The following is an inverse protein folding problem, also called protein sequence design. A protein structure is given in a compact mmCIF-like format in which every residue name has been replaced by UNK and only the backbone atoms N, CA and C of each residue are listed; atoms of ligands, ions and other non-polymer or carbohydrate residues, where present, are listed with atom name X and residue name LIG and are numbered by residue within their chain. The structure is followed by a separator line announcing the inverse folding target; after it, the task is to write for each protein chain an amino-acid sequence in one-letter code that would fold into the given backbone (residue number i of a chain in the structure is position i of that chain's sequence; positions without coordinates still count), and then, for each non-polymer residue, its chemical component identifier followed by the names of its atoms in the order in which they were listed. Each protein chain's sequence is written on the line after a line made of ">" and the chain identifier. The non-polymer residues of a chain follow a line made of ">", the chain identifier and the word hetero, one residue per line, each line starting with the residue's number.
data_IF_046565987627
#
_entry.id   IF_046565987627
#
_cell.length_a   1.000
_cell.length_b   1.000
_cell.length_c   1.000
_cell.angle_alpha   90.00
_cell.angle_beta   90.00
_cell.angle_gamma   90.00
#
_symmetry.space_group_name_H-M   'P 1'
#
loop_
_entity.id
_entity.type
_entity.pdbx_description
1 polymer ?
#
# COMPACT_ATOMS: atom_id res chain seq x y z
N UNK A 1 -27.69 22.49 11.31
CA UNK A 1 -28.41 20.99 11.20
C UNK A 1 -27.83 20.34 10.71
N UNK A 2 -27.06 19.67 10.90
CA UNK A 2 -26.29 18.34 10.23
C UNK A 2 -27.26 17.15 10.62
N UNK A 3 -27.73 16.54 9.22
CA UNK A 3 -28.60 15.64 8.93
C UNK A 3 -27.68 14.29 9.17
N UNK A 4 -27.36 14.01 10.04
CA UNK A 4 -27.19 12.66 10.63
C UNK A 4 -27.02 11.60 9.39
N UNK A 5 -26.03 11.22 9.13
CA UNK A 5 -26.07 10.42 8.09
C UNK A 5 -26.21 8.74 8.69
N UNK A 6 -27.39 8.43 8.57
CA UNK A 6 -27.95 7.03 8.83
C UNK A 6 -27.04 5.72 8.47
N UNK A 7 -26.77 5.09 9.26
CA UNK A 7 -25.77 4.20 9.26
C UNK A 7 -27.00 3.46 8.47
N UNK A 8 -26.96 2.78 7.62
CA UNK A 8 -27.78 2.04 6.92
C UNK A 8 -27.02 0.79 7.30
N UNK A 9 -27.89 0.03 8.39
CA UNK A 9 -26.96 -1.38 9.00
C UNK A 9 -28.02 -2.28 7.65
N UNK A 10 -26.79 -3.13 7.43
CA UNK A 10 -27.21 -4.60 6.21
C UNK A 10 -27.37 -5.30 7.22
N UNK A 11 -28.74 -5.28 7.33
CA UNK A 11 -29.28 -6.13 8.48
C UNK A 11 -29.93 -7.63 7.73
N UNK A 12 -29.16 -8.37 7.67
CA UNK A 12 -29.76 -9.79 7.60
C UNK A 12 -29.90 -9.90 5.72
N UNK A 13 -29.65 -9.11 4.83
CA UNK A 13 -29.98 -9.48 3.60
C UNK A 13 -28.98 -10.49 2.58
N UNK A 14 -29.53 -11.27 1.54
CA UNK A 14 -28.87 -12.18 0.83
C UNK A 14 -28.08 -11.23 -0.51
N UNK A 15 -28.36 -9.95 -0.15
CA UNK A 15 -27.69 -9.20 -1.48
C UNK A 15 -26.47 -8.38 -0.92
N UNK A 16 -26.30 -8.59 -0.26
CA UNK A 16 -24.82 -7.90 0.20
C UNK A 16 -23.15 -8.13 -0.91
N UNK A 17 -23.10 -7.60 -1.47
CA UNK A 17 -21.70 -8.07 -3.06
C UNK A 17 -20.22 -8.92 -1.77
N UNK A 18 -20.37 -9.75 -2.52
CA UNK A 18 -18.87 -10.66 -2.12
C UNK A 18 -17.83 -9.50 -2.06
N UNK A 19 -17.20 -9.85 -0.98
CA UNK A 19 -15.71 -8.68 -0.76
C UNK A 19 -14.80 -10.09 -0.51
N UNK A 20 -14.08 -10.13 -1.34
CA UNK A 20 -13.03 -11.31 -1.13
C UNK A 20 -11.05 -10.45 -1.03
N UNK A 21 -11.27 -10.81 0.75
CA UNK A 21 -9.78 -10.42 1.49
C UNK A 21 -8.73 -11.28 1.46
N UNK A 22 -7.39 -10.59 0.59
CA UNK A 22 -6.36 -11.59 0.11
C UNK A 22 -5.47 -10.76 0.71
N UNK A 23 -4.86 -11.64 1.38
CA UNK A 23 -3.85 -11.28 2.39
C UNK A 23 -2.32 -12.27 2.15
N UNK A 24 -1.72 -11.34 1.61
CA UNK A 24 -0.08 -12.24 1.24
C UNK A 24 0.37 -12.31 3.21
N UNK A 25 1.53 -12.81 3.46
CA UNK A 25 1.92 -13.77 4.38
C UNK A 25 3.27 -13.51 4.16
N UNK A 26 4.65 -12.99 4.97
CA UNK A 26 5.84 -13.58 5.07
C UNK A 26 6.25 -12.89 5.86
N UNK A 27 6.71 -13.87 7.32
CA UNK A 27 7.47 -13.90 8.25
C UNK A 27 6.59 -12.60 9.37
N UNK A 28 5.55 -12.96 9.24
CA UNK A 28 4.41 -12.06 10.30
C UNK A 28 4.08 -12.57 11.33
N UNK A 29 4.66 -13.85 11.99
CA UNK A 29 4.03 -14.59 13.29
C UNK A 29 3.83 -13.81 14.33
N UNK A 30 4.28 -12.49 14.53
CA UNK A 30 4.78 -11.70 15.66
C UNK A 30 2.45 -10.78 15.75
N UNK A 31 2.56 -10.58 14.28
CA UNK A 31 1.65 -9.82 14.19
C UNK A 31 0.18 -10.45 13.50
N UNK A 32 0.40 -11.55 13.17
CA UNK A 32 -0.77 -12.33 12.65
C UNK A 32 -2.27 -12.58 13.38
N UNK A 33 -2.23 -12.96 14.55
CA UNK A 33 -3.34 -13.52 15.39
C UNK A 33 -4.15 -12.20 15.40
N UNK A 34 -3.59 -10.80 15.48
CA UNK A 34 -3.77 -9.18 15.81
C UNK A 34 -4.71 -9.07 14.56
N UNK A 35 -4.09 -9.25 13.67
CA UNK A 35 -4.06 -8.51 12.16
C UNK A 35 -5.21 -9.67 11.47
N UNK A 36 -5.78 -10.85 11.65
CA UNK A 36 -6.48 -12.08 11.28
C UNK A 36 -7.90 -11.62 11.77
N UNK A 37 -7.42 -11.22 13.27
CA UNK A 37 -8.98 -10.91 14.19
C UNK A 37 -9.28 -9.24 13.84
N UNK A 38 -8.62 -8.57 13.58
CA UNK A 38 -9.39 -7.19 13.14
C UNK A 38 -10.39 -7.40 11.79
N UNK A 39 -9.93 -8.42 10.73
CA UNK A 39 -10.16 -8.74 9.74
C UNK A 39 -12.04 -9.06 10.07
N UNK A 40 -11.57 -10.53 10.80
CA UNK A 40 -12.97 -11.23 10.93
C UNK A 40 -14.10 -10.77 12.40
N UNK A 41 -13.80 -9.80 12.62
CA UNK A 41 -14.23 -8.32 13.67
C UNK A 41 -15.13 -7.24 12.75
N UNK A 42 -15.21 -7.38 11.81
CA UNK A 42 -15.59 -6.91 10.37
C UNK A 42 -17.09 -6.80 10.58
N UNK A 43 -17.91 -6.10 10.69
CA UNK A 43 -19.49 -5.82 10.78
C UNK A 43 -19.87 -6.67 9.38
N UNK A 44 -19.34 -6.66 8.23
CA UNK A 44 -19.94 -7.04 6.56
C UNK A 44 -20.18 -7.91 6.93
N UNK A 45 -21.47 -8.78 6.37
CA UNK A 45 -21.91 -10.04 6.47
C UNK A 45 -21.46 -10.99 5.68
N UNK A 46 -20.72 -10.40 4.26
CA UNK A 46 -20.16 -11.15 3.12
C UNK A 46 -19.13 -11.23 2.38
N UNK A 47 -18.14 -11.74 3.25
CA UNK A 47 -16.60 -11.73 2.51
C UNK A 47 -16.11 -13.52 2.99
N UNK A 48 -15.08 -13.35 2.10
CA UNK A 48 -14.34 -14.54 2.03
C UNK A 48 -12.84 -13.78 2.37
N UNK A 49 -11.90 -15.16 3.54
CA UNK A 49 -10.67 -14.54 3.01
C UNK A 49 -9.59 -15.58 2.44
N UNK A 50 -8.64 -15.08 1.57
CA UNK A 50 -7.98 -16.25 0.61
C UNK A 50 -6.15 -15.37 1.62
N UNK A 51 -5.47 -16.72 2.11
CA UNK A 51 -4.32 -15.89 2.42
C UNK A 51 -3.25 -16.79 2.09
N UNK A 52 -2.10 -16.24 1.43
CA UNK A 52 -1.42 -16.88 0.75
C UNK A 52 0.19 -16.42 1.19
N UNK A 53 0.86 -17.91 1.80
CA UNK A 53 2.17 -17.48 2.41
C UNK A 53 3.46 -17.87 1.59
N UNK A 54 4.06 -16.79 1.33
CA UNK A 54 5.07 -16.40 -0.16
C UNK A 54 6.27 -16.86 0.74
N UNK A 55 6.48 -17.64 1.03
CA UNK A 55 7.61 -18.91 1.77
C UNK A 55 7.92 -18.51 3.07
N UNK A 56 7.36 -18.33 4.02
CA UNK A 56 7.53 -17.92 5.36
C UNK A 56 8.84 -18.80 5.52
N UNK A 57 9.64 -18.26 6.86
CA UNK A 57 10.73 -19.17 7.53
C UNK A 57 10.72 -19.45 9.05
N UNK A 58 9.68 -18.31 9.84
CA UNK A 58 9.35 -17.98 10.91
C UNK A 58 8.08 -19.40 11.14
N UNK A 59 7.34 -19.42 11.98
CA UNK A 59 6.44 -19.88 12.48
C UNK A 59 4.88 -19.71 11.79
N UNK A 60 4.69 -18.43 11.04
CA UNK A 60 3.97 -18.32 10.05
C UNK A 60 3.13 -18.58 9.47
N UNK A 61 3.47 -20.12 9.28
CA UNK A 61 2.84 -21.11 8.25
C UNK A 61 1.87 -22.15 9.16
N UNK A 62 2.57 -22.24 10.04
CA UNK A 62 1.88 -23.15 11.28
C UNK A 62 0.88 -22.47 12.06
N UNK A 63 1.44 -21.01 12.05
CA UNK A 63 0.45 -20.73 13.03
C UNK A 63 -0.61 -20.56 12.02
N UNK A 64 -0.87 -20.10 10.24
CA UNK A 64 -2.10 -20.13 9.64
C UNK A 64 -2.90 -21.20 9.12
N UNK A 65 -2.19 -22.69 9.42
CA UNK A 65 -2.66 -24.09 9.63
C UNK A 65 -3.49 -24.11 10.59
N UNK A 66 -3.48 -23.75 11.53
CA UNK A 66 -3.93 -23.56 12.99
C UNK A 66 -5.66 -22.73 12.82
N UNK A 67 -5.27 -21.41 12.54
CA UNK A 67 -5.91 -20.59 12.57
C UNK A 67 -7.10 -20.59 11.59
N UNK A 68 -6.63 -21.61 10.24
CA UNK A 68 -7.43 -21.78 9.25
C UNK A 68 -8.95 -22.90 10.23
N UNK A 69 -8.14 -23.75 10.96
CA UNK A 69 -9.02 -24.72 10.92
C UNK A 69 -9.91 -23.82 12.33
N UNK A 70 -10.10 -22.76 12.77
CA UNK A 70 -10.76 -22.21 13.56
C UNK A 70 -12.15 -21.21 12.67
N UNK A 71 -11.18 -20.44 11.28
CA UNK A 71 -11.98 -19.55 10.88
C UNK A 71 -12.22 -19.63 9.40
N UNK A 72 -11.68 -21.37 8.47
CA UNK A 72 -12.47 -21.78 7.59
C UNK A 72 -11.39 -20.98 6.61
N UNK A 73 -10.29 -20.26 6.42
CA UNK A 73 -10.31 -19.41 5.09
C UNK A 73 -9.24 -20.05 4.38
N UNK A 74 -9.61 -20.01 3.11
CA UNK A 74 -8.32 -20.53 2.15
C UNK A 74 -6.71 -20.05 2.39
N UNK A 75 -5.92 -21.21 2.89
CA UNK A 75 -4.94 -20.89 2.74
C UNK A 75 -4.07 -21.56 1.54
N UNK A 76 -3.27 -21.02 0.69
CA UNK A 76 -2.24 -21.32 -0.10
C UNK A 76 -1.17 -21.07 0.66
N UNK A 77 0.38 -21.95 -0.20
CA UNK A 77 1.90 -21.65 0.06
C UNK A 77 2.51 -21.59 -0.94
N UNK A 78 3.29 -20.91 -1.57
CA UNK A 78 3.85 -20.99 -2.36
C UNK A 78 5.85 -20.68 -2.33
N UNK A 79 6.74 -20.99 -2.82
CA UNK A 79 8.04 -20.59 -2.50
C UNK A 79 8.13 -18.75 -2.96
N UNK A 80 9.06 -18.13 -2.00
CA UNK A 80 9.27 -16.70 -1.79
C UNK A 80 8.99 -16.01 -3.35
N UNK A 81 8.49 -15.16 -3.91
CA UNK A 81 8.29 -14.68 -4.84
C UNK A 81 8.15 -13.24 -4.58
N UNK A 82 7.52 -12.85 -4.19
CA UNK A 82 7.33 -10.93 -3.38
C UNK A 82 5.75 -11.14 -3.24
N UNK A 83 5.59 -9.84 -2.51
CA UNK A 83 4.49 -9.12 -2.24
C UNK A 83 3.22 -9.77 -3.62
N UNK A 84 3.12 -8.77 -4.58
CA UNK A 84 2.68 -8.56 -6.15
C UNK A 84 2.16 -10.03 -6.79
N UNK A 85 2.97 -11.44 -6.71
CA UNK A 85 3.33 -12.64 -6.80
C UNK A 85 1.92 -13.12 -6.16
N UNK A 86 2.29 -13.30 -4.82
CA UNK A 86 1.76 -13.86 -3.80
C UNK A 86 0.27 -13.12 -3.70
N UNK A 87 -0.11 -12.03 -3.82
CA UNK A 87 -1.37 -11.28 -4.24
C UNK A 87 -1.95 -11.66 -5.40
N UNK A 88 -1.54 -12.21 -6.26
CA UNK A 88 -2.04 -12.79 -7.79
C UNK A 88 -2.53 -14.15 -7.55
N UNK A 89 -1.60 -14.79 -7.05
CA UNK A 89 -1.90 -16.04 -6.28
C UNK A 89 -3.39 -15.73 -5.71
N UNK A 90 -3.56 -15.48 -4.92
CA UNK A 90 -4.75 -14.83 -4.28
C UNK A 90 -6.25 -14.62 -4.90
N UNK A 91 -5.63 -14.05 -6.08
CA UNK A 91 -6.77 -13.58 -6.74
C UNK A 91 -7.30 -14.04 -7.77
N UNK A 92 -6.34 -15.12 -8.40
CA UNK A 92 -6.97 -15.86 -8.79
C UNK A 92 -8.01 -16.91 -8.64
N UNK A 93 -8.51 -17.05 -7.34
CA UNK A 93 -9.24 -17.70 -5.93
C UNK A 93 -10.08 -16.83 -5.67
N UNK A 94 -10.33 -15.61 -5.58
CA UNK A 94 -11.34 -14.57 -5.19
C UNK A 94 -12.44 -14.31 -6.24
N UNK A 95 -12.95 -14.53 -5.59
CA UNK A 95 -14.57 -14.60 -6.11
C UNK A 95 -15.66 -13.31 -5.66
N UNK A 96 -15.20 -12.73 -4.89
CA UNK A 96 -16.01 -11.19 -5.03
C UNK A 96 -15.91 -9.73 -5.92
N UNK A 97 -16.91 -9.33 -5.58
CA UNK A 97 -17.10 -7.97 -6.50
C UNK A 97 -16.05 -7.26 -6.10
N UNK A 98 -15.93 -6.69 -4.43
CA UNK A 98 -14.76 -6.01 -4.69
C UNK A 98 -13.48 -7.05 -3.91
N UNK A 99 -12.69 -6.27 -3.92
CA UNK A 99 -11.36 -6.63 -3.17
C UNK A 99 -10.41 -5.84 -1.98
N UNK A 100 -10.07 -6.45 -1.14
CA UNK A 100 -9.33 -5.80 -0.44
C UNK A 100 -8.23 -6.77 0.18
N UNK A 101 -6.50 -5.91 0.30
CA UNK A 101 -5.70 -6.49 0.28
C UNK A 101 -4.35 -6.15 1.27
N UNK A 102 -4.89 -6.46 2.74
CA UNK A 102 -4.36 -6.04 3.86
C UNK A 102 -3.15 -6.66 4.15
N UNK A 103 -1.87 -6.18 4.62
CA UNK A 103 -0.75 -7.05 4.99
C UNK A 103 -0.96 -6.83 6.42
N UNK A 104 -0.46 -8.80 7.00
CA UNK A 104 -0.87 -9.14 8.04
C UNK A 104 0.25 -8.63 9.36
N UNK A 105 0.54 -7.47 9.20
CA UNK A 105 1.29 -7.00 9.95
C UNK A 105 0.25 -5.34 10.60
N UNK A 106 -0.66 -5.38 10.46
CA UNK A 106 -1.34 -3.84 10.24
C UNK A 106 -2.84 -4.97 10.79
N UNK A 107 -3.77 -3.61 11.25
CA UNK A 107 -5.06 -3.61 11.78
C UNK A 107 -6.07 -2.84 11.11
N UNK A 108 -7.21 -3.48 10.94
CA UNK A 108 -8.35 -2.98 10.06
C UNK A 108 -9.45 -2.28 11.25
N UNK A 109 -9.71 -0.79 11.23
CA UNK A 109 -10.57 -0.76 11.84
C UNK A 109 -11.99 -1.21 11.85
N UNK A 110 -12.63 -1.03 13.06
CA UNK A 110 -14.30 -1.83 12.79
C UNK A 110 -14.79 -0.49 11.96
N UNK A 111 -16.12 -1.41 11.06
CA UNK A 111 -16.90 -0.45 10.17
C UNK A 111 -16.53 0.10 8.83
N UNK A 112 -14.78 -0.05 8.86
CA UNK A 112 -13.80 0.43 7.59
C UNK A 112 -14.61 -0.48 6.57
N UNK A 113 -14.97 -1.76 6.33
CA UNK A 113 -15.14 -2.57 5.39
C UNK A 113 -16.62 -2.42 4.63
N UNK A 114 -17.62 -2.39 5.72
CA UNK A 114 -18.74 -1.36 5.02
C UNK A 114 -18.47 0.15 4.94
N UNK A 115 -18.30 0.60 5.17
CA UNK A 115 -17.97 2.59 4.68
C UNK A 115 -17.52 2.36 3.14
N UNK A 116 -16.39 1.67 3.10
CA UNK A 116 -16.30 1.67 1.48
C UNK A 116 -17.05 0.96 0.86
N UNK A 117 -17.59 -0.66 1.14
CA UNK A 117 -18.82 -0.98 0.07
C UNK A 117 -19.24 -0.14 -0.45
N UNK A 118 -20.23 0.19 0.54
CA UNK A 118 -21.50 1.43 0.89
C UNK A 118 -21.07 2.22 -0.53
N UNK A 119 -19.67 3.29 -0.38
CA UNK A 119 -18.94 3.99 -1.12
C UNK A 119 -19.21 3.61 -2.45
N UNK A 120 -17.90 2.23 -2.90
CA UNK A 120 -18.12 1.82 -4.12
C UNK A 120 -19.29 1.36 -4.71
N UNK A 121 -20.36 0.83 -4.23
CA UNK A 121 -21.92 0.76 -5.04
C UNK A 121 -22.60 1.62 -5.17
N UNK A 122 -22.46 3.39 -4.34
CA UNK A 122 -22.99 4.39 -4.28
C UNK A 122 -22.22 5.27 -6.14
N UNK A 123 -21.34 4.63 -6.13
CA UNK A 123 -19.95 5.39 -7.41
C UNK A 123 -19.52 4.62 -8.16
N UNK A 124 -19.80 3.89 -8.97
CA UNK A 124 -19.13 3.08 -10.13
C UNK A 124 -18.17 3.56 -11.11
N UNK A 125 -18.03 4.73 -11.09
CA UNK A 125 -16.81 5.30 -11.70
C UNK A 125 -15.43 5.08 -10.91
N UNK A 126 -16.09 4.78 -9.41
CA UNK A 126 -14.05 4.19 -8.56
C UNK A 126 -13.71 3.21 -8.67
N UNK A 127 -12.61 3.21 -9.22
CA UNK A 127 -11.92 1.49 -9.42
C UNK A 127 -11.09 1.28 -8.40
N UNK A 128 -10.79 2.45 -7.11
CA UNK A 128 -10.14 2.33 -5.52
C UNK A 128 -10.88 3.48 -4.90
N UNK A 129 -11.11 3.18 -3.51
CA UNK A 129 -11.38 3.56 -2.37
C UNK A 129 -10.64 3.44 -1.52
N UNK A 130 -10.20 4.17 -0.10
CA UNK A 130 -9.06 4.23 0.36
C UNK A 130 -9.87 5.19 1.96
N UNK A 131 -8.99 5.52 2.80
CA UNK A 131 -9.21 6.06 3.91
C UNK A 131 -7.68 6.52 4.70
N UNK A 132 -7.64 7.11 5.54
CA UNK A 132 -6.48 7.17 6.41
C UNK A 132 -6.40 6.25 7.40
N UNK A 133 -4.83 6.30 7.92
CA UNK A 133 -4.48 5.49 8.55
C UNK A 133 -3.97 6.36 10.09
N UNK A 134 -3.92 5.63 11.17
CA UNK A 134 -3.41 5.87 12.60
C UNK A 134 -2.12 4.73 12.40
N UNK A 135 -0.79 5.78 12.00
CA UNK A 135 0.39 4.84 12.82
C UNK A 135 0.83 4.20 13.94
N UNK A 136 1.00 3.42 14.10
CA UNK A 136 1.43 2.09 15.61
C UNK A 136 2.76 2.24 15.62
N UNK A 137 3.58 2.07 16.85
CA UNK A 137 4.64 1.18 16.80
C UNK A 137 4.94 -0.40 16.88
N UNK A 138 5.42 -1.17 16.94
CA UNK A 138 5.54 -2.43 17.00
C UNK A 138 4.96 -2.93 18.18
N UNK A 139 4.83 -2.15 19.49
CA UNK A 139 4.23 -2.31 20.26
C UNK A 139 2.58 -2.34 20.50
N UNK A 140 1.84 -1.67 19.40
CA UNK A 140 0.76 -1.29 19.27
C UNK A 140 0.29 0.11 19.73
N UNK A 141 1.32 0.76 20.27
CA UNK A 141 0.85 1.97 20.67
C UNK A 141 1.15 3.11 19.26
N UNK A 142 0.33 4.34 19.77
CA UNK A 142 0.05 5.25 18.56
C UNK A 142 0.74 5.98 18.63
N UNK A 143 1.94 6.48 17.25
CA UNK A 143 2.87 7.05 17.26
C UNK A 143 2.31 8.52 16.16
N UNK A 144 1.81 8.22 15.53
CA UNK A 144 1.35 9.40 14.49
C UNK A 144 0.09 9.30 13.76
N UNK A 145 -0.70 10.28 13.76
CA UNK A 145 -1.66 10.32 12.65
C UNK A 145 -1.95 10.86 10.72
N UNK A 146 -2.33 10.09 10.09
CA UNK A 146 -2.75 10.47 8.68
C UNK A 146 -3.88 12.13 8.92
N UNK A 147 -3.30 13.21 8.84
CA UNK A 147 -4.09 14.08 8.89
C UNK A 147 -5.30 14.41 7.42
N UNK A 148 -6.10 14.70 7.61
CA UNK A 148 -7.33 14.73 6.60
C UNK A 148 -8.15 16.37 7.01
N UNK A 149 -9.21 16.90 5.66
CA UNK A 149 -9.84 17.93 5.72
C UNK A 149 -11.18 16.86 6.11
N UNK A 150 -11.74 17.12 6.96
CA UNK A 150 -13.23 16.43 7.81
C UNK A 150 -14.64 17.07 6.30
N UNK A 151 -14.96 16.15 6.17
CA UNK A 151 -15.99 16.19 5.18
C UNK A 151 -15.38 16.09 3.60
N UNK A 152 -14.38 15.87 3.32
CA UNK A 152 -13.71 16.36 1.78
C UNK A 152 -13.37 14.69 1.47
N UNK A 153 -13.70 14.21 0.54
CA UNK A 153 -13.52 13.38 -0.18
C UNK A 153 -12.43 13.84 -1.32
N UNK A 154 -11.39 12.99 -1.56
CA UNK A 154 -10.08 13.14 -1.90
C UNK A 154 -10.40 12.34 -3.38
N UNK A 155 -10.26 13.08 -4.52
CA UNK A 155 -10.58 12.46 -5.57
C UNK A 155 -9.28 12.59 -6.57
N UNK A 156 -8.97 11.30 -7.27
CA UNK A 156 -7.72 11.34 -8.82
C UNK A 156 -8.31 10.42 -9.78
N UNK A 157 -8.31 11.51 -11.01
CA UNK A 157 -8.25 10.44 -12.02
C UNK A 157 -6.81 10.45 -12.25
N UNK A 158 -6.33 9.57 -13.55
CA UNK A 158 -4.98 9.04 -14.20
C UNK A 158 -4.18 10.78 -13.97
N UNK A 159 -4.10 11.19 -14.61
CA UNK A 159 -3.51 12.80 -14.74
C UNK A 159 -2.96 13.16 -13.44
N UNK A 160 -4.00 13.39 -12.05
CA UNK A 160 -3.67 13.74 -11.08
C UNK A 160 -3.03 12.69 -10.26
N UNK A 161 -3.17 11.33 -10.36
CA UNK A 161 -2.25 10.08 -9.44
C UNK A 161 -0.91 10.32 -10.13
N UNK A 162 -0.87 10.21 -11.18
CA UNK A 162 0.60 10.22 -11.82
C UNK A 162 1.09 11.50 -11.44
N UNK A 163 1.14 12.35 -11.39
CA UNK A 163 1.30 13.91 -10.98
C UNK A 163 1.97 14.04 -9.95
N UNK A 164 1.29 13.46 -8.95
CA UNK A 164 0.98 13.52 -7.21
C UNK A 164 1.78 12.20 -6.73
N UNK A 165 2.01 11.54 -7.49
CA UNK A 165 2.52 9.96 -7.12
C UNK A 165 1.83 8.89 -6.04
N UNK A 166 0.31 9.22 -6.22
CA UNK A 166 -0.65 8.83 -5.67
C UNK A 166 -0.47 6.95 -4.72
N UNK A 167 -0.60 7.02 -3.69
CA UNK A 167 -0.39 5.90 -3.11
C UNK A 167 -2.02 5.78 -2.02
N UNK A 168 -2.51 4.74 -2.59
CA UNK A 168 -3.63 4.51 -1.71
C UNK A 168 -3.28 2.92 -0.68
N UNK A 169 -3.19 2.93 0.58
CA UNK A 169 -2.41 2.10 1.29
C UNK A 169 -2.93 0.80 0.85
N UNK A 170 -2.66 -0.44 1.01
CA UNK A 170 -3.33 -1.56 1.30
C UNK A 170 -4.15 -1.79 2.13
N UNK A 171 -3.66 -1.66 3.44
CA UNK A 171 -4.28 -1.87 4.52
C UNK A 171 -5.97 -1.15 4.53
N UNK A 172 -5.81 -0.13 3.72
CA UNK A 172 -7.13 0.83 3.78
C UNK A 172 -8.08 0.91 2.22
N UNK A 173 -7.04 0.08 1.33
CA UNK A 173 -7.82 0.14 -0.34
C UNK A 173 -8.45 -0.96 0.06
N UNK A 174 -10.15 -0.49 -0.56
CA UNK A 174 -10.63 -1.45 -0.93
C UNK A 174 -11.14 -1.30 -2.63
N UNK A 175 -10.76 -2.01 -3.52
CA UNK A 175 -10.74 -2.39 -4.72
C UNK A 175 -11.82 -3.09 -5.81
N UNK A 176 -12.40 -2.43 -6.94
CA UNK A 176 -13.24 -3.60 -7.57
C UNK A 176 -12.65 -3.81 -8.18
N UNK A 177 -13.05 -5.48 -8.19
CA UNK A 177 -12.49 -6.44 -9.25
C UNK A 177 -12.46 -6.48 -10.61
N UNK A 178 -13.35 -5.38 -10.98
CA UNK A 178 -13.48 -5.54 -12.59
C UNK A 178 -12.59 -4.32 -12.95
N UNK A 179 -12.23 -3.55 -11.88
CA UNK A 179 -11.10 -2.11 -12.60
C UNK A 179 -9.26 -3.51 -11.86
N UNK A 180 -9.38 -3.84 -10.90
CA UNK A 180 -8.22 -4.84 -11.17
C UNK A 180 -8.02 -5.52 -12.30
N UNK A 181 -9.28 -6.31 -12.88
CA UNK A 181 -8.98 -6.90 -13.91
C UNK A 181 -8.60 -6.42 -15.45
N UNK A 182 -9.15 -5.53 -15.55
CA UNK A 182 -8.76 -4.50 -16.36
C UNK A 182 -7.12 -4.05 -16.32
N UNK A 183 -6.99 -3.41 -15.05
CA UNK A 183 -5.60 -3.49 -14.88
C UNK A 183 -4.70 -4.54 -15.28
N UNK A 184 -4.81 -5.60 -15.26
CA UNK A 184 -3.76 -7.28 -15.44
C UNK A 184 -3.31 -8.13 -14.16
N UNK A 185 -4.47 -7.09 -12.79
CA UNK A 185 -3.40 -7.05 -11.32
C UNK A 185 -2.38 -6.16 -11.38
N UNK A 186 -1.78 -7.14 -10.43
CA UNK A 186 -0.30 -6.38 -9.69
C UNK A 186 0.59 -6.88 -11.10
N UNK A 187 1.76 -6.12 -11.59
CA UNK A 187 2.85 -6.63 -11.83
C UNK A 187 3.80 -7.08 -11.14
N UNK A 188 4.38 -8.39 -10.94
CA UNK A 188 5.37 -9.18 -10.40
C UNK A 188 6.56 -9.03 -10.60
N UNK A 189 7.05 -7.79 -11.87
CA UNK A 189 8.19 -7.34 -11.78
C UNK A 189 8.38 -6.34 -10.99
N UNK A 190 7.81 -5.77 -9.98
CA UNK A 190 7.82 -4.96 -9.69
C UNK A 190 7.47 -4.84 -7.77
N UNK A 191 8.22 -4.57 -7.55
CA UNK A 191 8.17 -5.17 -5.93
C UNK A 191 7.26 -4.45 -4.40
N UNK A 192 7.04 -3.72 -5.04
CA UNK A 192 6.13 -2.90 -4.32
C UNK A 192 4.79 -2.51 -4.66
N UNK A 193 3.94 -3.50 -4.11
CA UNK A 193 2.11 -3.36 -5.22
C UNK A 193 1.20 -2.00 -4.71
N UNK A 194 1.75 -1.15 -3.95
CA UNK A 194 0.53 -0.28 -4.03
C UNK A 194 0.52 0.91 -4.77
N UNK A 195 1.62 1.43 -4.95
CA UNK A 195 1.60 2.59 -6.08
C UNK A 195 1.30 2.01 -7.39
N UNK A 196 1.79 0.83 -8.01
CA UNK A 196 1.70 0.63 -9.32
C UNK A 196 0.08 -0.41 -9.07
N UNK A 197 -0.49 -0.68 -8.87
CA UNK A 197 -2.23 -0.69 -8.78
C UNK A 197 -2.87 0.51 -9.20
N UNK A 198 -3.04 1.11 -7.66
CA UNK A 198 -3.38 2.96 -8.11
C UNK A 198 -3.39 3.59 -9.19
N UNK A 199 -1.91 3.26 -9.83
CA UNK A 199 -2.18 3.61 -11.01
C UNK A 199 -2.36 2.83 -12.35
N UNK A 200 -2.38 1.76 -12.43
CA UNK A 200 -2.82 0.90 -13.84
C UNK A 200 -4.26 0.91 -13.53
N UNK A 201 -4.98 1.04 -11.87
CA UNK A 201 -6.45 1.27 -12.03
C UNK A 201 -6.69 2.27 -13.15
N UNK A 202 -5.77 3.30 -12.09
CA UNK A 202 -6.26 4.94 -12.83
C UNK A 202 -6.65 4.87 -14.28
N UNK A 203 -5.22 4.63 -14.72
CA UNK A 203 -5.27 4.28 -16.52
C UNK A 203 -6.03 3.87 -17.30
N UNK A 204 -6.88 3.22 -16.67
CA UNK A 204 -8.15 2.34 -17.46
C UNK A 204 -9.12 3.19 -16.95
N UNK A 205 -9.36 4.38 -16.23
CA UNK A 205 -10.14 5.68 -16.98
C UNK A 205 -10.74 5.40 -15.54
N UNK A 206 -10.78 4.44 -14.63
CA UNK A 206 -11.40 4.69 -13.19
C UNK A 206 -10.82 5.98 -11.98
N UNK A 207 -11.67 6.80 -11.50
CA UNK A 207 -11.61 7.21 -10.20
C UNK A 207 -10.95 6.66 -9.23
N UNK A 208 -10.12 7.32 -8.26
CA UNK A 208 -9.41 6.80 -6.90
C UNK A 208 -9.70 7.55 -5.76
N UNK A 209 -10.16 7.37 -5.37
CA UNK A 209 -10.56 8.35 -4.37
C UNK A 209 -10.33 8.10 -2.36
N UNK A 210 -10.23 9.09 -1.97
CA UNK A 210 -9.45 8.78 -0.24
C UNK A 210 -10.76 9.42 0.54
N UNK A 211 -11.42 8.96 1.62
CA UNK A 211 -12.82 9.04 2.41
C UNK A 211 -11.66 9.93 3.75
N UNK A 212 -12.03 10.68 4.39
CA UNK A 212 -11.91 11.44 5.21
C UNK A 212 -12.33 10.56 6.67
N UNK A 213 -11.44 9.17 7.09
CA UNK A 213 -11.88 8.77 7.73
C UNK A 213 -10.91 7.72 8.20
N UNK A 214 -10.71 7.22 9.28
CA UNK A 214 -9.55 6.07 9.75
C UNK A 214 -9.65 5.34 9.68
N UNK A 215 -9.71 4.11 8.45
CA UNK A 215 -10.11 2.65 8.45
C UNK A 215 -8.83 1.51 8.86
N UNK A 216 -7.33 2.78 9.52
CA UNK A 216 -6.05 0.95 9.55
C UNK A 216 -5.78 1.72 10.74
N UNK A 217 -4.83 0.79 11.39
CA UNK A 217 -3.95 0.99 12.11
C UNK A 217 -2.38 0.35 11.55
N UNK A 218 -1.36 1.36 10.75
CA UNK A 218 -0.50 1.43 10.15
C UNK A 218 0.65 0.81 11.04
N UNK A 219 1.30 -0.52 11.18
CA UNK A 219 2.01 -1.00 12.05
C UNK A 219 3.84 -0.59 11.58
N UNK A 220 4.44 0.31 11.94
CA UNK A 220 5.82 0.58 11.51
C UNK A 220 6.56 -0.14 13.13
N UNK A 221 7.46 -1.42 12.03
CA UNK A 221 8.91 -1.82 12.68
C UNK A 221 9.82 -1.88 11.89
N UNK A 222 10.93 -2.63 12.53
CA UNK A 222 12.20 -2.18 11.62
C UNK A 222 12.13 -3.50 10.43
N UNK A 223 11.25 -4.48 10.01
CA UNK A 223 11.16 -5.35 8.91
C UNK A 223 10.64 -4.96 7.47
N UNK A 224 9.67 -3.97 7.78
CA UNK A 224 8.88 -3.41 7.13
C UNK A 224 9.35 -3.28 5.49
N UNK A 225 9.00 -3.49 4.32
CA UNK A 225 9.16 -2.75 3.13
C UNK A 225 9.20 -0.80 3.29
N UNK A 226 8.47 -0.35 3.70
CA UNK A 226 8.52 1.16 3.80
C UNK A 226 9.74 1.83 4.37
N UNK A 227 10.27 0.88 5.24
CA UNK A 227 11.54 1.22 5.85
C UNK A 227 12.71 1.24 4.46
N UNK A 228 12.32 0.70 2.89
CA UNK A 228 13.48 0.36 2.32
C UNK A 228 13.19 1.12 1.02
N UNK A 229 13.73 2.51 1.34
CA UNK A 229 13.85 3.75 0.37
C UNK A 229 14.11 3.40 -1.31
N UNK A 230 15.12 2.58 -0.85
CA UNK A 230 15.76 2.13 -2.36
C UNK A 230 15.08 1.55 -3.30
N UNK A 231 14.36 0.33 -2.91
CA UNK A 231 13.71 -0.75 -3.67
C UNK A 231 12.81 0.17 -3.80
N UNK A 232 11.75 1.01 -2.59
CA UNK A 232 10.74 1.58 -3.28
C UNK A 232 10.80 2.87 -4.70
N UNK A 233 12.05 3.69 -4.72
CA UNK A 233 12.68 3.80 -5.91
C UNK A 233 12.31 3.02 -6.92
N UNK A 234 13.08 2.00 -6.91
CA UNK A 234 13.10 1.28 -8.08
C UNK A 234 12.18 0.91 -8.72
N UNK A 235 10.99 0.65 -7.62
CA UNK A 235 9.48 -0.08 -7.86
C UNK A 235 8.55 1.38 -8.65
N UNK A 236 8.81 2.38 -7.59
CA UNK A 236 7.88 3.60 -8.06
C UNK A 236 8.60 3.68 -9.50
N UNK A 237 9.58 4.06 -9.92
CA UNK A 237 10.49 4.28 -11.03
C UNK A 237 9.55 3.46 -12.24
N UNK A 238 9.59 1.65 -11.78
CA UNK A 238 9.23 1.25 -12.79
C UNK A 238 7.27 1.27 -13.24
N UNK A 239 6.75 1.49 -12.08
CA UNK A 239 5.27 2.01 -12.04
C UNK A 239 4.99 2.71 -12.93
N UNK A 240 5.79 4.00 -13.37
CA UNK A 240 5.53 5.07 -13.85
C UNK A 240 6.14 4.71 -15.58
N UNK A 241 7.17 4.10 -15.66
CA UNK A 241 7.93 3.75 -16.88
C UNK A 241 6.95 3.45 -17.93
N UNK A 242 5.30 2.98 -18.21
CA UNK A 242 5.03 2.74 -19.21
C UNK A 242 4.20 3.89 -19.69
N UNK A 243 4.17 5.03 -18.62
CA UNK A 243 3.71 6.28 -18.90
C UNK A 243 4.65 7.44 -19.59
N UNK A 244 5.62 6.72 -19.83
CA UNK A 244 7.21 7.78 -20.26
C UNK A 244 6.38 9.28 -21.31
N UNK A 245 5.77 8.82 -22.26
CA UNK A 245 5.27 9.54 -23.33
C UNK A 245 3.89 10.57 -22.39
N UNK A 246 3.75 10.39 -21.14
CA UNK A 246 2.47 11.26 -20.54
C UNK A 246 3.26 12.63 -20.11
N UNK A 247 2.37 13.79 -20.35
CA UNK A 247 3.18 15.08 -19.83
C UNK A 247 3.18 15.09 -18.38
N UNK A 248 3.01 14.54 -17.45
CA UNK A 248 3.10 14.29 -16.29
C UNK A 248 4.39 13.71 -15.45
N UNK A 249 5.14 12.75 -16.30
CA UNK A 249 6.00 11.91 -15.97
C UNK A 249 6.83 12.98 -15.91
N UNK A 250 7.43 13.70 -16.00
CA UNK A 250 8.71 14.22 -16.00
C UNK A 250 8.35 14.98 -14.31
N UNK A 251 6.95 14.88 -14.10
CA UNK A 251 6.92 15.65 -12.80
C UNK A 251 6.49 14.56 -11.80
N UNK A 252 6.14 12.98 -12.28
CA UNK A 252 6.42 12.03 -11.16
C UNK A 252 7.62 11.95 -11.19
N UNK A 253 8.62 11.42 -12.16
CA UNK A 253 9.76 11.41 -11.96
C UNK A 253 10.57 11.92 -10.56
N UNK A 254 10.25 13.28 -10.93
CA UNK A 254 10.86 14.16 -9.76
C UNK A 254 10.39 13.98 -8.52
N UNK A 255 8.83 13.45 -8.69
CA UNK A 255 9.21 13.64 -7.04
C UNK A 255 9.31 12.31 -6.23
N UNK A 256 9.44 11.35 -7.29
CA UNK A 256 10.07 10.45 -6.98
C UNK A 256 11.03 9.99 -6.18
N UNK A 257 12.06 10.79 -7.27
CA UNK A 257 13.76 11.40 -7.44
C UNK A 257 13.47 11.81 -5.53
N UNK A 258 12.60 13.04 -5.29
CA UNK A 258 12.89 13.76 -4.42
C UNK A 258 12.41 12.93 -3.04
N UNK A 259 11.77 11.73 -2.96
CA UNK A 259 10.99 10.78 -1.86
C UNK A 259 12.41 10.50 -1.83
N UNK A 260 13.58 9.58 -2.60
CA UNK A 260 14.41 8.73 -2.47
C UNK A 260 15.12 9.79 -1.48
N UNK A 261 15.65 10.90 -2.27
CA UNK A 261 17.09 11.62 -1.56
C UNK A 261 16.38 12.64 -0.45
N UNK A 262 15.25 12.43 -0.09
CA UNK A 262 15.23 13.03 1.48
C UNK A 262 15.85 11.80 2.52
N UNK A 263 15.95 10.59 1.96
CA UNK A 263 16.83 9.72 3.36
C UNK A 263 18.08 9.35 2.87
N UNK A 264 18.21 9.04 1.43
CA UNK A 264 19.77 8.74 0.70
C UNK A 264 20.66 10.14 1.32
N UNK A 265 20.06 11.60 1.12
CA UNK A 265 21.30 12.24 1.76
C UNK A 265 21.81 12.68 3.31
N UNK A 266 21.01 11.67 4.30
CA UNK A 266 21.37 11.40 5.46
C UNK A 266 22.00 9.97 5.86
N UNK A 267 21.43 8.87 4.87
CA UNK A 267 21.78 7.55 5.52
C UNK A 267 22.90 6.88 4.41
N UNK A 268 22.64 7.11 3.13
CA UNK A 268 24.06 7.15 1.71
C UNK A 268 24.41 8.14 0.93
N UNK A 269 25.30 8.50 1.57
CA UNK A 269 25.92 9.65 0.61
C UNK A 269 26.28 9.13 -0.76
N UNK A 270 26.95 8.06 -0.93
CA UNK A 270 27.21 7.12 -2.21
C UNK A 270 25.77 7.19 -3.22
N UNK A 271 24.88 6.66 -2.68
CA UNK A 271 23.36 6.95 -3.75
C UNK A 271 22.82 8.21 -3.80
N UNK A 272 23.01 8.47 -2.48
CA UNK A 272 22.59 10.05 -2.80
C UNK A 272 23.06 10.92 -3.80
N UNK A 273 24.37 10.76 -4.08
CA UNK A 273 25.06 11.06 -5.10
C UNK A 273 25.17 10.28 -6.17
N UNK A 274 24.73 9.54 -6.48
CA UNK A 274 24.26 8.46 -8.05
C UNK A 274 22.81 8.86 -8.31
N UNK A 275 22.22 9.73 -7.41
CA UNK A 275 20.67 9.90 -7.78
C UNK A 275 20.57 11.41 -7.87
N UNK A 276 21.31 12.12 -7.84
CA UNK A 276 21.65 13.42 -8.28
C UNK A 276 22.37 13.59 -9.52
N UNK A 277 22.97 12.63 -10.00
CA UNK A 277 23.40 12.45 -11.58
C UNK A 277 22.50 11.42 -12.68
N UNK A 278 21.58 11.43 -12.21
CA UNK A 278 20.51 10.38 -12.90
C UNK A 278 20.09 11.42 -13.42
N UNK A 279 19.78 12.78 -12.97
CA UNK A 279 18.94 13.51 -13.56
C UNK A 279 19.99 14.56 -13.66
N UNK A 280 19.78 15.54 -15.17
CA UNK A 280 20.72 16.70 -15.63
C UNK A 280 19.83 17.76 -14.43
N UNK A 281 21.25 18.21 -14.39
CA UNK A 281 20.64 20.19 -13.57
C UNK A 281 19.70 20.51 -14.05
N UNK A 282 19.33 21.43 -15.56
CA UNK A 282 18.31 22.16 -15.98
C UNK A 282 16.94 21.21 -15.25
N UNK A 283 16.88 19.63 -14.84
CA UNK A 283 15.59 19.32 -14.82
C UNK A 283 15.45 19.41 -12.89
N UNK A 284 16.54 20.36 -12.41
CA UNK A 284 16.50 20.22 -10.46
C UNK A 284 15.17 21.54 -10.59
N UNK A 285 14.37 20.80 -9.44
CA UNK A 285 13.54 21.89 -8.86
C UNK A 285 14.24 22.40 -7.50
N UNK A 286 13.40 23.52 -6.91
CA UNK A 286 13.69 24.10 -5.98
C UNK A 286 14.22 22.63 -4.55
N UNK A 287 12.78 21.60 -4.66
CA UNK A 287 13.21 20.63 -3.96
C UNK A 287 14.63 19.93 -3.80
N UNK A 288 14.95 19.86 -5.24
CA UNK A 288 16.25 18.99 -5.16
C UNK A 288 17.65 19.33 -5.00
N UNK A 289 17.75 20.75 -5.48
CA UNK A 289 18.60 21.68 -5.06
C UNK A 289 18.77 22.09 -3.51
N UNK A 290 17.60 22.31 -2.58
CA UNK A 290 17.35 21.76 -0.83
C UNK A 290 18.40 21.02 -0.73
N UNK A 291 17.66 19.73 -0.79
CA UNK A 291 18.15 18.55 -0.83
C UNK A 291 19.72 18.52 -1.10
N UNK A 292 20.10 18.57 -2.68
CA UNK A 292 21.23 19.23 -2.90
C UNK A 292 22.25 20.00 -1.47
N UNK A 293 21.96 20.84 -1.20
CA UNK A 293 22.47 21.46 -0.52
C UNK A 293 22.56 21.25 1.37
N UNK A 294 21.44 19.97 1.86
CA UNK A 294 21.56 19.71 2.83
C UNK A 294 22.55 18.30 3.15
N UNK A 295 22.71 17.44 1.22
CA UNK A 295 23.50 16.77 1.11
C UNK A 295 25.67 17.31 1.49
N UNK A 296 25.34 18.40 0.57
CA UNK A 296 27.19 19.02 1.20
C UNK A 296 27.00 18.82 2.76
N UNK A 297 26.32 19.41 3.20
CA UNK A 297 26.36 19.76 5.02
C UNK A 297 26.49 18.31 5.63
N UNK A 298 26.13 17.41 4.88
CA UNK A 298 26.47 15.61 5.66
C UNK A 298 27.77 15.09 4.74
N UNK A 299 27.95 15.53 3.89
CA UNK A 299 29.53 15.54 3.12
C UNK A 299 30.60 15.05 4.09
N UNK A 300 30.61 15.66 5.21
CA UNK A 300 31.80 15.23 5.88
C UNK A 300 31.93 14.48 7.06
N UNK A 301 30.40 14.25 7.47
CA UNK A 301 29.93 13.11 8.38
C UNK A 301 30.14 11.89 7.45
N UNK A 302 29.42 11.88 5.50
CA UNK A 302 29.41 10.27 4.89
C UNK A 302 30.90 9.85 4.72
N UNK A 303 31.79 10.84 4.59
CA UNK A 303 33.19 10.61 4.15
C UNK A 303 33.99 9.53 5.25
N UNK A 304 33.13 9.94 6.31
CA UNK A 304 33.81 9.41 7.68
C UNK A 304 33.59 8.14 8.37
N UNK A 305 32.27 7.66 7.89
CA UNK A 305 31.57 6.18 7.95
C UNK A 305 31.96 5.15 6.42
N UNK A 306 32.37 5.77 5.72
CA UNK A 306 33.12 4.99 4.45
C UNK A 306 33.80 3.74 4.83
N UNK A 307 33.40 2.73 5.32
CA UNK A 307 34.51 1.88 5.83
C UNK A 307 33.77 0.74 6.70
N UNK A 308 33.00 0.78 6.44
CA UNK A 308 32.38 -0.98 7.20
C UNK A 308 31.16 -1.73 6.09
N UNK A 309 31.60 -2.58 5.59
CA UNK A 309 30.60 -3.47 4.86
C UNK A 309 30.44 -4.45 5.72
N UNK A 310 28.74 -4.31 6.19
CA UNK A 310 28.57 -5.42 6.81
C UNK A 310 27.56 -6.11 5.76
N UNK A 311 28.71 -7.03 4.81
CA UNK A 311 28.42 -8.29 4.31
C UNK A 311 28.10 -9.05 5.15
N UNK A 312 27.35 -9.67 5.36
CA UNK A 312 27.36 -11.30 6.28
C UNK A 312 26.35 -11.36 7.30
N UNK A 313 25.14 -12.27 6.56
CA UNK A 313 24.47 -13.59 6.94
C UNK A 313 22.72 -12.44 7.14
#
# INVERSE_FOLDING_TARGET
>A
MIEEATSSKHSGTTDAPLVSVVAPCFNAEKYLEEALRSIYEQDYPNFEVIIVDDGSTDNSYAMLEQLQKVHGFQLYRQANRGVSDALNHGLRHARGEFVMTPDLDDIVLPGALDTRVDYLLAHPEVGCVGGFNICIDSAGNEVARDGFSEGCVERWGFDAALAETLVVMPLTALYRMDAMKRADFFDPSIRVQDFQITLRIAAQGYEIHRLPAYMGRYRRHGSGLSGRYKLNYEADMQAIEPYRAHPNYRRARQLILNKALKKAVVQDGRYAWQLFRSVPLRAWDRVTLKRFWRFLRYLPVLGLKGGTDVAGR
#
